data_IF_907826623421
#
_entry.id   IF_907826623421
#
_cell.length_a   1.000
_cell.length_b   1.000
_cell.length_c   1.000
_cell.angle_alpha   90.00
_cell.angle_beta   90.00
_cell.angle_gamma   90.00
#
_symmetry.space_group_name_H-M   'P 1'
#
loop_
_entity.id
_entity.type
_entity.pdbx_description
1 polymer ?
#
# COMPACT_ATOMS: atom_id res chain seq x y z
N UNK A 1 27.39 28.47 30.59
CA UNK A 1 26.93 27.32 30.20
C UNK A 1 26.01 27.99 29.25
N UNK A 2 26.56 28.77 27.81
CA UNK A 2 25.77 29.27 26.83
C UNK A 2 25.21 28.59 25.74
N UNK A 3 24.25 27.79 25.79
CA UNK A 3 23.88 27.49 24.34
C UNK A 3 23.49 28.55 23.49
N UNK A 4 24.27 28.68 22.45
CA UNK A 4 24.36 29.62 21.49
C UNK A 4 23.17 29.17 20.41
N UNK A 5 22.24 30.42 20.77
CA UNK A 5 21.40 30.22 19.25
C UNK A 5 22.23 30.26 18.15
N UNK A 6 21.81 28.95 17.29
CA UNK A 6 22.40 29.26 16.02
C UNK A 6 21.44 30.17 15.24
N UNK A 7 21.57 31.24 14.56
CA UNK A 7 20.60 31.84 13.77
C UNK A 7 20.25 31.16 12.41
N UNK A 8 19.34 30.96 12.31
CA UNK A 8 18.52 29.95 10.57
C UNK A 8 19.41 31.46 10.19
N UNK A 9 20.34 30.97 9.40
CA UNK A 9 20.79 31.75 8.27
C UNK A 9 19.70 31.19 6.98
N UNK A 10 19.26 32.60 6.28
CA UNK A 10 18.62 32.80 5.31
C UNK A 10 19.33 32.46 4.27
N UNK A 11 19.18 30.67 3.72
CA UNK A 11 20.62 30.70 2.54
C UNK A 11 19.25 31.51 1.25
N UNK A 12 19.53 32.75 0.77
CA UNK A 12 19.86 32.95 -0.68
C UNK A 12 20.27 32.02 -1.57
N UNK A 13 18.58 31.41 -1.96
CA UNK A 13 18.65 30.03 -3.26
C UNK A 13 19.04 31.23 -4.69
N UNK A 14 20.29 30.79 -4.96
CA UNK A 14 21.20 31.18 -6.11
C UNK A 14 21.03 30.19 -7.11
N UNK A 15 21.29 29.65 -8.28
CA UNK A 15 22.04 28.74 -9.50
C UNK A 15 22.79 28.08 -9.20
N UNK A 16 23.92 28.87 -8.37
CA UNK A 16 25.47 28.03 -8.03
C UNK A 16 24.89 27.32 -6.58
N UNK A 17 24.15 28.02 -5.95
CA UNK A 17 24.02 26.98 -4.50
C UNK A 17 22.94 26.43 -4.37
N UNK A 18 22.07 25.49 -5.47
CA UNK A 18 21.35 24.46 -5.44
C UNK A 18 21.70 23.41 -4.91
N UNK A 19 23.37 22.99 -5.13
CA UNK A 19 23.19 21.48 -5.09
C UNK A 19 23.87 21.38 -3.32
N UNK A 20 23.76 22.01 -2.31
CA UNK A 20 24.45 22.55 -1.41
C UNK A 20 23.01 22.43 -0.33
N UNK A 21 22.52 23.55 -1.07
CA UNK A 21 20.26 23.53 -0.38
C UNK A 21 20.11 21.75 -0.49
N UNK A 22 20.09 21.54 -1.42
CA UNK A 22 19.67 19.67 -1.82
C UNK A 22 20.35 19.12 -0.33
N UNK A 23 22.17 19.34 -0.42
CA UNK A 23 22.88 18.60 0.62
C UNK A 23 22.08 18.69 2.07
N UNK A 24 21.85 19.98 2.08
CA UNK A 24 21.76 20.61 3.82
C UNK A 24 20.54 19.75 3.85
N UNK A 25 19.08 19.85 3.23
CA UNK A 25 17.87 19.41 3.20
C UNK A 25 17.43 17.81 2.67
N UNK A 26 18.35 17.17 2.37
CA UNK A 26 18.67 15.80 2.38
C UNK A 26 17.97 15.12 3.56
N UNK A 27 18.75 15.37 5.18
CA UNK A 27 17.99 14.77 6.06
C UNK A 27 16.25 14.63 6.45
N UNK A 28 15.92 16.27 5.92
CA UNK A 28 14.50 16.55 5.88
C UNK A 28 13.67 15.61 5.31
N UNK A 29 14.12 15.61 3.66
CA UNK A 29 13.46 14.41 2.92
C UNK A 29 13.25 12.92 3.48
N UNK A 30 14.68 12.88 4.18
CA UNK A 30 14.39 10.71 4.65
C UNK A 30 13.53 11.32 6.26
N UNK A 31 13.34 11.97 7.12
CA UNK A 31 12.64 12.27 8.11
C UNK A 31 11.16 12.08 7.16
N UNK A 32 10.67 12.85 6.53
CA UNK A 32 9.23 12.64 5.35
C UNK A 32 8.54 11.69 4.92
N UNK A 33 9.68 10.97 4.47
CA UNK A 33 9.39 9.88 3.72
C UNK A 33 9.24 8.85 4.83
N UNK A 34 10.32 8.77 5.47
CA UNK A 34 9.74 7.40 6.30
C UNK A 34 8.79 7.82 7.42
N UNK A 35 7.98 9.00 7.62
CA UNK A 35 7.35 9.01 8.84
C UNK A 35 5.51 8.89 7.60
N UNK A 36 5.80 8.96 6.35
CA UNK A 36 4.83 8.21 5.62
C UNK A 36 4.88 7.04 5.51
N UNK A 37 5.93 6.19 5.11
CA UNK A 37 6.05 5.11 5.00
C UNK A 37 5.68 4.42 6.16
N UNK A 38 5.62 4.42 7.41
CA UNK A 38 4.87 3.85 8.52
C UNK A 38 3.72 3.47 8.37
N UNK A 39 2.80 3.99 7.45
CA UNK A 39 1.37 4.31 7.32
C UNK A 39 1.76 3.55 5.66
N UNK A 40 2.37 2.98 5.42
CA UNK A 40 2.15 2.51 4.05
C UNK A 40 2.33 0.97 3.69
N UNK A 41 1.69 -0.32 3.14
CA UNK A 41 2.12 -1.45 2.81
C UNK A 41 3.60 -1.75 2.68
N UNK A 42 4.65 -3.19 2.73
CA UNK A 42 5.72 -2.99 3.19
C UNK A 42 5.88 -3.43 1.56
N UNK A 43 5.47 -3.19 0.27
CA UNK A 43 5.53 -3.52 -1.01
C UNK A 43 6.09 -1.82 -1.58
N UNK A 44 6.02 -0.90 -0.77
CA UNK A 44 6.43 0.33 -1.08
C UNK A 44 7.28 0.77 -0.47
N UNK A 45 8.76 0.98 -1.39
CA UNK A 45 10.10 1.52 -0.78
C UNK A 45 10.09 2.53 -0.37
N UNK A 46 10.74 2.98 0.60
CA UNK A 46 11.30 4.27 1.18
C UNK A 46 12.36 4.63 0.30
N UNK A 47 13.00 4.04 -0.42
CA UNK A 47 13.90 5.06 -1.12
C UNK A 47 13.53 5.62 -2.41
N UNK A 48 12.41 5.04 -3.18
CA UNK A 48 11.27 5.96 -3.91
C UNK A 48 10.80 7.06 -3.88
N UNK A 49 10.32 7.11 -2.68
CA UNK A 49 9.94 8.05 -1.78
C UNK A 49 10.99 8.83 -1.39
N UNK A 50 11.64 8.92 -0.88
CA UNK A 50 13.42 10.21 -0.77
C UNK A 50 13.42 10.44 -2.60
N UNK A 51 13.20 9.84 -3.47
CA UNK A 51 13.93 9.77 -4.97
C UNK A 51 12.53 11.21 -5.37
N UNK A 52 11.14 10.79 -4.97
CA UNK A 52 10.25 11.75 -5.08
C UNK A 52 10.20 13.03 -4.32
N UNK A 53 10.43 12.67 -3.12
CA UNK A 53 10.79 14.00 -2.54
C UNK A 53 12.05 14.54 -2.56
N UNK A 54 12.96 14.11 -2.99
CA UNK A 54 13.96 15.57 -4.21
C UNK A 54 13.88 15.47 -5.62
N UNK A 55 12.59 15.11 -6.31
CA UNK A 55 11.97 16.33 -7.17
C UNK A 55 11.07 17.43 -6.60
N UNK A 56 10.50 16.80 -5.43
CA UNK A 56 9.73 17.61 -4.97
C UNK A 56 10.51 19.35 -4.28
N UNK A 57 11.67 18.92 -3.71
CA UNK A 57 12.50 19.66 -3.21
C UNK A 57 13.06 20.69 -4.27
N UNK A 58 13.37 20.07 -5.39
CA UNK A 58 13.67 20.80 -6.58
C UNK A 58 13.15 21.61 -6.77
N UNK A 59 11.86 21.60 -7.17
CA UNK A 59 10.63 22.10 -7.55
C UNK A 59 10.35 23.48 -6.36
N UNK A 60 10.60 23.14 -5.08
CA UNK A 60 10.42 24.06 -4.09
C UNK A 60 11.41 25.19 -3.94
N UNK A 61 12.70 24.63 -4.58
CA UNK A 61 13.99 25.72 -4.80
C UNK A 61 13.81 26.20 -5.68
N UNK A 62 12.92 26.17 -6.83
CA UNK A 62 12.91 27.26 -7.92
C UNK A 62 11.57 27.89 -8.24
N UNK A 63 10.68 27.59 -7.03
CA UNK A 63 9.60 28.17 -6.95
C UNK A 63 9.39 29.38 -5.58
N UNK A 64 10.27 28.99 -4.64
CA UNK A 64 10.35 30.05 -3.44
C UNK A 64 10.45 31.24 -3.50
N UNK A 65 9.97 32.21 -3.01
CA UNK A 65 9.67 33.22 -3.06
C UNK A 65 10.07 34.05 -1.79
N UNK A 66 11.35 34.33 -1.40
CA UNK A 66 11.35 35.07 0.45
C UNK A 66 10.95 36.10 0.94
N UNK A 67 10.08 37.01 -0.35
CA UNK A 67 9.69 37.99 -0.40
C UNK A 67 8.13 37.76 0.72
N UNK A 68 7.69 36.90 0.41
CA UNK A 68 6.27 36.27 1.24
C UNK A 68 6.20 35.28 2.77
N UNK A 69 7.86 35.84 3.01
CA UNK A 69 7.83 35.44 4.35
C UNK A 69 7.85 34.37 5.31
N UNK A 70 8.12 33.13 4.31
CA UNK A 70 7.18 32.10 4.95
C UNK A 70 9.03 31.28 4.94
N UNK A 71 9.35 30.93 5.94
CA UNK A 71 10.81 30.30 6.12
C UNK A 71 10.96 28.87 4.94
N UNK A 72 12.54 29.03 4.06
CA UNK A 72 11.97 27.94 3.13
C UNK A 72 11.92 26.33 4.06
N UNK A 73 12.81 25.98 4.82
CA UNK A 73 12.27 25.05 5.34
C UNK A 73 10.57 24.52 5.76
N UNK A 74 9.87 25.45 5.94
CA UNK A 74 8.21 24.71 6.23
C UNK A 74 7.54 24.98 5.35
N UNK A 75 8.16 26.00 4.19
CA UNK A 75 7.65 25.64 2.57
C UNK A 75 8.04 24.30 1.76
N UNK A 76 9.02 24.32 1.75
CA UNK A 76 10.44 22.47 1.08
C UNK A 76 9.42 21.41 1.53
N UNK A 77 9.55 21.58 3.37
CA UNK A 77 8.88 20.21 4.30
C UNK A 77 7.73 20.06 3.62
N UNK A 78 6.32 21.46 3.00
CA UNK A 78 4.89 21.07 2.15
C UNK A 78 5.17 20.68 1.50
N UNK A 79 5.86 21.22 0.11
CA UNK A 79 6.42 20.77 -1.48
C UNK A 79 6.52 19.84 -1.45
N UNK A 80 7.94 18.88 -0.72
CA UNK A 80 8.58 17.52 -0.39
C UNK A 80 7.14 16.43 -0.30
N UNK A 81 6.45 16.67 0.95
CA UNK A 81 5.50 15.37 1.42
C UNK A 81 3.83 15.82 0.59
N UNK A 82 4.06 16.69 -0.43
CA UNK A 82 3.13 16.91 -1.20
C UNK A 82 3.43 16.19 -2.41
N UNK A 83 4.30 16.71 -3.12
CA UNK A 83 5.15 15.37 -4.02
C UNK A 83 4.95 13.88 -3.90
N UNK A 84 5.54 13.52 -2.31
CA UNK A 84 5.35 12.41 -2.01
C UNK A 84 3.92 11.42 -1.92
N UNK A 85 3.14 12.68 -1.72
CA UNK A 85 1.43 11.92 -1.58
C UNK A 85 0.73 12.01 -3.49
N UNK A 86 1.44 13.08 -4.10
CA UNK A 86 1.05 13.08 -5.10
C UNK A 86 1.61 11.80 -6.03
N UNK A 87 2.86 11.54 -5.78
CA UNK A 87 2.99 9.69 -6.77
C UNK A 87 2.50 8.83 -5.88
N UNK A 88 2.19 8.61 -4.46
CA UNK A 88 1.79 7.63 -4.05
C UNK A 88 0.24 7.47 -4.59
N UNK A 89 -0.24 8.69 -4.75
CA UNK A 89 -1.88 8.73 -5.44
C UNK A 89 -1.77 8.52 -7.43
N UNK A 90 -0.96 8.23 -7.64
CA UNK A 90 -0.18 7.94 -9.15
C UNK A 90 -0.37 6.26 -9.10
N UNK A 91 -0.05 5.80 -7.63
CA UNK A 91 0.59 4.29 -7.78
C UNK A 91 -0.28 3.84 -6.97
N UNK A 92 -1.15 4.57 -5.84
CA UNK A 92 -2.33 3.59 -5.39
C UNK A 92 -3.64 3.89 -6.42
N UNK A 93 -3.90 2.74 -7.21
CA UNK A 93 -5.27 2.09 -7.55
C UNK A 93 -6.12 2.72 -6.75
N UNK A 94 -6.36 2.75 -5.56
CA UNK A 94 -7.31 2.98 -4.69
C UNK A 94 -8.06 3.56 -4.91
N UNK A 95 -9.52 3.98 -5.16
CA UNK A 95 -10.03 5.32 -5.18
C UNK A 95 -10.44 6.29 -3.93
N UNK A 96 -10.43 7.48 -4.28
CA UNK A 96 -10.83 8.10 -3.25
C UNK A 96 -11.87 8.07 -2.45
N UNK A 97 -13.15 7.27 -2.95
CA UNK A 97 -14.21 7.00 -2.43
C UNK A 97 -14.68 5.97 -1.62
N UNK A 98 -13.12 5.13 -1.78
CA UNK A 98 -12.81 3.94 -0.98
C UNK A 98 -12.33 4.32 0.53
N UNK A 99 -11.14 5.34 -0.01
CA UNK A 99 -10.22 5.89 1.07
C UNK A 99 -11.18 6.43 2.04
N UNK A 100 -12.77 7.24 1.71
CA UNK A 100 -13.49 8.05 2.39
C UNK A 100 -14.39 7.00 2.94
N UNK A 101 -14.47 5.80 2.77
CA UNK A 101 -15.29 4.96 3.36
C UNK A 101 -14.92 4.05 4.52
N UNK A 102 -13.20 3.80 4.39
CA UNK A 102 -12.31 3.54 5.01
C UNK A 102 -11.78 4.39 6.70
N UNK A 103 -11.87 5.41 5.75
CA UNK A 103 -11.62 6.72 7.48
C UNK A 103 -12.71 7.07 8.35
N UNK A 104 -14.13 6.57 7.64
CA UNK A 104 -15.09 6.80 8.23
C UNK A 104 -15.39 5.48 8.89
N UNK A 105 -15.02 3.90 8.81
CA UNK A 105 -15.50 3.42 9.70
C UNK A 105 -14.13 3.52 10.11
N UNK A 106 -13.08 3.86 10.74
CA UNK A 106 -12.26 3.96 11.68
C UNK A 106 -12.39 5.15 13.03
N UNK A 107 -12.58 6.11 12.22
CA UNK A 107 -13.87 7.25 12.97
C UNK A 107 -15.24 6.57 13.79
N UNK A 108 -15.24 5.81 13.56
CA UNK A 108 -17.00 5.35 13.72
C UNK A 108 -16.35 3.90 15.07
N UNK A 109 -15.29 3.31 15.03
CA UNK A 109 -14.80 2.16 15.44
C UNK A 109 -14.23 2.92 16.89
N UNK A 110 -13.18 3.82 16.86
CA UNK A 110 -12.46 4.98 17.43
C UNK A 110 -13.78 5.73 18.69
N UNK A 111 -14.78 6.46 18.16
CA UNK A 111 -15.65 6.70 18.58
C UNK A 111 -16.38 5.83 19.76
N UNK A 112 -16.87 4.53 19.28
CA UNK A 112 -17.48 3.76 19.88
C UNK A 112 -16.95 3.20 21.16
N UNK A 113 -15.31 2.63 20.62
CA UNK A 113 -14.03 2.18 21.70
C UNK A 113 -14.11 2.99 22.84
N UNK A 114 -14.37 4.32 22.35
CA UNK A 114 -14.30 5.82 23.64
C UNK A 114 -14.82 5.26 24.62
N UNK A 115 -16.17 5.42 23.74
CA UNK A 115 -17.65 5.11 24.35
C UNK A 115 -17.84 3.63 25.52
N UNK A 116 -17.72 2.58 24.74
CA UNK A 116 -18.07 1.40 25.26
C UNK A 116 -16.50 1.05 26.32
N UNK A 117 -15.51 1.66 26.20
CA UNK A 117 -14.30 1.08 26.52
C UNK A 117 -14.04 -0.58 26.82
N UNK A 118 -14.22 -0.78 25.77
CA UNK A 118 -14.21 -2.30 25.07
C UNK A 118 -14.15 -1.65 23.29
N UNK A 119 -13.36 -3.14 22.55
CA UNK A 119 -13.88 -3.18 20.87
C UNK A 119 -15.03 -3.12 20.98
N UNK A 120 -15.90 -2.55 19.85
CA UNK A 120 -17.56 -2.19 19.39
C UNK A 120 -17.47 -3.84 18.66
N UNK A 121 -18.81 -4.17 18.84
CA UNK A 121 -19.05 -5.44 17.87
C UNK A 121 -19.67 -4.71 16.19
N UNK A 122 -19.28 -6.04 15.23
CA UNK A 122 -19.49 -5.55 13.70
C UNK A 122 -21.04 -4.67 14.00
N UNK A 123 -22.07 -5.30 14.64
CA UNK A 123 -23.62 -4.97 14.88
C UNK A 123 -23.82 -3.59 15.33
N UNK A 124 -22.53 -2.90 16.11
CA UNK A 124 -22.93 -1.91 16.56
C UNK A 124 -22.17 -0.85 15.86
N UNK A 125 -21.23 -1.36 15.50
CA UNK A 125 -20.34 0.34 14.82
C UNK A 125 -21.49 0.13 12.88
N UNK A 126 -22.28 -1.56 12.17
CA UNK A 126 -22.90 -0.79 11.48
C UNK A 126 -24.08 0.26 12.09
N UNK A 127 -24.91 -0.28 13.15
CA UNK A 127 -25.67 0.50 13.58
C UNK A 127 -25.24 2.13 13.80
N UNK A 128 -24.21 2.51 14.06
CA UNK A 128 -23.36 3.72 14.38
C UNK A 128 -23.69 4.30 12.81
N UNK A 129 -22.94 3.59 11.63
CA UNK A 129 -22.64 4.15 10.65
C UNK A 129 -23.95 3.83 9.98
N UNK A 130 -25.47 3.55 9.99
CA UNK A 130 -26.72 3.83 9.88
C UNK A 130 -26.60 2.78 8.70
N UNK A 131 -26.12 1.90 8.29
CA UNK A 131 -25.88 0.99 7.11
C UNK A 131 -26.51 -0.62 8.05
N UNK A 132 -26.62 -1.12 7.12
CA UNK A 132 -26.75 -2.85 7.44
C UNK A 132 -25.63 -4.07 7.71
N UNK A 133 -26.04 -4.90 8.06
CA UNK A 133 -24.37 -5.82 8.55
C UNK A 133 -23.64 -5.92 7.40
N UNK A 134 -24.62 -6.55 6.30
CA UNK A 134 -23.92 -7.19 4.77
C UNK A 134 -23.21 -5.89 4.08
N UNK A 135 -24.13 -4.69 4.44
CA UNK A 135 -23.28 -3.40 3.52
C UNK A 135 -21.76 -2.92 4.48
N UNK A 136 -22.30 -3.23 5.61
CA UNK A 136 -21.05 -3.16 6.28
C UNK A 136 -19.66 -4.21 6.19
N UNK A 137 -20.14 -5.33 5.85
CA UNK A 137 -18.79 -6.04 5.27
C UNK A 137 -18.63 -6.44 4.24
N UNK A 138 -19.34 -5.36 3.27
CA UNK A 138 -18.96 -5.43 1.94
C UNK A 138 -18.00 -4.15 1.79
N UNK A 139 -18.22 -3.13 2.76
CA UNK A 139 -17.45 -2.43 2.88
C UNK A 139 -16.22 -2.49 3.15
N UNK A 140 -15.70 -2.90 4.44
CA UNK A 140 -14.78 -3.86 4.52
C UNK A 140 -14.01 -4.48 4.22
N UNK A 141 -14.74 -5.20 2.97
CA UNK A 141 -14.48 -6.04 1.67
C UNK A 141 -13.26 -5.06 0.60
N UNK A 142 -14.44 -4.17 0.40
CA UNK A 142 -13.51 -2.86 -0.38
C UNK A 142 -12.56 -2.28 -0.08
N UNK A 143 -12.43 -1.82 1.54
CA UNK A 143 -11.94 -1.20 1.96
C UNK A 143 -10.16 -1.62 2.30
N UNK A 144 -10.30 -3.66 2.39
CA UNK A 144 -8.88 -3.95 2.53
C UNK A 144 -8.30 -3.99 1.47
N UNK A 145 -7.34 -2.94 1.58
CA UNK A 145 -6.16 -3.30 0.66
C UNK A 145 -5.15 -4.93 0.80
N UNK A 146 -5.61 -5.24 -0.40
CA UNK A 146 -5.22 -7.11 -0.36
C UNK A 146 -3.37 -6.78 -0.59
N UNK A 147 -2.73 -6.60 0.81
CA UNK A 147 -1.01 -6.78 0.82
C UNK A 147 -0.76 -7.98 -0.53
N UNK A 148 -0.27 -7.01 -1.55
CA UNK A 148 1.01 -7.95 -2.67
C UNK A 148 1.81 -8.78 -1.30
N UNK A 149 1.18 -9.82 -1.04
CA UNK A 149 2.90 -11.21 -0.94
C UNK A 149 3.67 -12.37 -1.75
N UNK A 150 4.86 -11.90 -1.77
CA UNK A 150 5.47 -12.65 -2.23
C UNK A 150 5.59 -14.29 -1.84
N UNK A 151 5.51 -15.19 -2.51
CA UNK A 151 5.00 -16.29 -2.53
C UNK A 151 5.92 -16.91 -2.13
N UNK A 152 7.15 -16.83 -2.55
CA UNK A 152 8.27 -16.94 -1.62
C UNK A 152 9.18 -17.11 -0.63
N UNK A 153 8.44 -15.63 0.11
CA UNK A 153 8.49 -15.06 1.42
C UNK A 153 7.25 -15.91 2.33
N UNK A 154 6.03 -16.05 2.03
CA UNK A 154 4.98 -17.31 2.26
C UNK A 154 5.58 -18.50 2.62
N UNK A 155 5.88 -19.51 3.83
CA UNK A 155 6.44 -20.63 3.65
C UNK A 155 5.89 -21.26 5.08
N UNK A 156 6.00 -22.26 5.22
CA UNK A 156 5.66 -23.16 6.54
C UNK A 156 7.12 -23.40 7.00
N UNK A 157 7.32 -23.23 7.90
CA UNK A 157 8.52 -23.48 8.79
C UNK A 157 8.53 -25.38 9.13
N UNK A 158 9.23 -25.82 8.18
CA UNK A 158 9.20 -27.24 9.07
C UNK A 158 10.64 -27.26 10.08
N UNK A 159 10.22 -28.46 11.29
CA UNK A 159 10.90 -28.87 12.12
C UNK A 159 11.98 -28.82 11.86
N UNK A 160 12.83 -29.43 10.62
CA UNK A 160 13.99 -28.99 10.62
C UNK A 160 14.36 -27.74 10.15
N UNK A 161 14.15 -26.83 10.46
CA UNK A 161 14.36 -25.36 10.27
C UNK A 161 14.60 -24.57 8.83
N UNK A 162 14.47 -25.75 7.79
CA UNK A 162 14.36 -25.19 6.46
C UNK A 162 12.96 -24.61 6.17
N UNK A 163 12.51 -23.52 5.76
CA UNK A 163 11.46 -22.65 5.08
C UNK A 163 10.99 -23.76 3.84
N UNK A 164 9.91 -23.95 3.43
CA UNK A 164 9.44 -23.83 2.27
C UNK A 164 8.29 -22.97 1.88
N UNK A 165 9.03 -22.90 0.68
CA UNK A 165 7.88 -21.62 0.26
C UNK A 165 6.36 -22.15 -0.38
N UNK A 166 5.54 -21.36 -0.06
CA UNK A 166 4.00 -21.59 -0.51
C UNK A 166 4.33 -22.46 -2.02
N UNK A 167 5.30 -21.69 -2.92
CA UNK A 167 4.93 -22.38 -4.44
C UNK A 167 5.15 -23.96 -4.83
N UNK A 168 5.85 -24.36 -3.62
CA UNK A 168 6.47 -25.68 -3.54
C UNK A 168 5.52 -26.51 -2.90
N UNK A 169 4.02 -26.02 -2.21
CA UNK A 169 3.23 -26.50 -1.72
C UNK A 169 1.88 -26.68 -2.70
N UNK A 170 1.88 -25.18 -3.66
CA UNK A 170 0.73 -25.09 -4.56
C UNK A 170 0.65 -26.56 -5.85
N UNK A 171 -0.13 -27.15 -5.13
CA UNK A 171 -0.41 -28.42 -6.34
C UNK A 171 -0.58 -27.45 -7.94
N UNK A 172 -0.17 -28.32 -8.27
CA UNK A 172 -0.84 -28.14 -9.98
C UNK A 172 -2.03 -28.58 -10.45
N UNK A 173 -2.79 -27.64 -11.58
CA UNK A 173 -3.74 -28.26 -12.12
C UNK A 173 -3.88 -29.50 -12.14
N UNK A 174 -5.02 -29.60 -11.81
CA UNK A 174 -6.03 -31.27 -11.95
C UNK A 174 -5.72 -32.06 -13.44
N UNK A 175 -6.18 -30.85 -13.98
CA UNK A 175 -6.08 -31.19 -15.54
C UNK A 175 -4.36 -31.81 -16.13
N UNK A 176 -2.96 -31.81 -15.38
CA UNK A 176 -2.21 -32.25 -15.48
C UNK A 176 -1.45 -33.30 -14.84
N UNK A 177 -2.51 -34.03 -14.10
CA UNK A 177 -2.67 -35.52 -13.39
C UNK A 177 -2.47 -36.35 -14.45
N UNK A 178 -1.29 -37.28 -15.14
CA UNK A 178 -1.39 -38.19 -16.18
C UNK A 178 -2.23 -39.33 -15.93
N UNK A 179 -2.89 -39.70 -15.15
CA UNK A 179 -3.59 -40.45 -14.54
C UNK A 179 -4.92 -39.47 -15.11
N UNK A 180 -5.63 -38.43 -15.12
CA UNK A 180 -6.53 -38.16 -15.38
C UNK A 180 -6.92 -37.80 -16.91
N UNK A 181 -5.81 -37.59 -17.58
CA UNK A 181 -5.11 -37.43 -19.00
C UNK A 181 -5.78 -38.48 -19.50
N UNK A 182 -4.76 -40.01 -19.35
CA UNK A 182 -5.57 -41.01 -19.48
C UNK A 182 -6.81 -41.40 -19.43
N UNK A 183 -7.23 -41.23 -18.11
CA UNK A 183 -9.15 -41.44 -18.55
C UNK A 183 -9.71 -40.57 -19.03
N UNK A 184 -8.93 -39.46 -19.16
CA UNK A 184 -10.24 -38.86 -20.42
C UNK A 184 -10.15 -39.24 -21.92
N UNK A 185 -9.33 -39.97 -22.30
CA UNK A 185 -9.18 -40.60 -23.42
C UNK A 185 -9.36 -41.77 -23.41
N UNK A 186 -9.45 -42.83 -22.26
CA UNK A 186 -10.24 -44.15 -22.27
C UNK A 186 -11.69 -43.39 -22.26
N UNK A 187 -12.21 -42.40 -21.58
CA UNK A 187 -13.62 -42.20 -21.88
C UNK A 187 -14.30 -41.69 -22.96
N UNK A 188 -12.94 -41.18 -23.74
CA UNK A 188 -13.77 -40.50 -25.78
C UNK A 188 -13.59 -42.10 -26.36
N UNK A 189 -12.90 -42.75 -26.01
CA UNK A 189 -12.84 -44.06 -26.81
C UNK A 189 -14.18 -44.89 -26.28
N UNK A 190 -14.41 -45.21 -25.22
CA UNK A 190 -15.50 -46.41 -24.89
C UNK A 190 -16.76 -45.43 -25.18
N UNK A 191 -17.14 -44.02 -25.20
CA UNK A 191 -18.11 -43.14 -25.89
C UNK A 191 -17.93 -43.24 -27.23
N UNK A 192 -17.20 -42.92 -28.27
CA UNK A 192 -16.81 -43.08 -29.50
C UNK A 192 -17.67 -44.87 -29.57
N UNK A 193 -17.00 -45.70 -29.09
CA UNK A 193 -17.61 -47.44 -29.36
C UNK A 193 -18.84 -47.36 -28.91
N UNK A 194 -19.55 -46.96 -27.51
CA UNK A 194 -20.66 -46.94 -27.28
C UNK A 194 -21.80 -46.11 -28.37
N UNK A 195 -21.24 -45.01 -29.48
CA UNK A 195 -22.17 -44.20 -30.19
C UNK A 195 -22.00 -45.22 -31.74
N UNK A 196 -20.92 -45.88 -31.85
CA UNK A 196 -21.23 -46.68 -32.96
C UNK A 196 -22.29 -48.01 -32.89
N UNK A 197 -22.37 -48.34 -31.61
CA UNK A 197 -23.16 -49.37 -31.09
C UNK A 197 -24.78 -49.07 -31.10
N UNK A 198 -24.90 -47.68 -31.69
CA UNK A 198 -26.33 -47.37 -31.54
C UNK A 198 -26.73 -47.77 -32.63
N UNK A 199 -28.29 -48.25 -33.11
CA UNK A 199 -29.05 -48.40 -33.96
C UNK A 199 -29.43 -47.61 -34.87
N UNK A 200 -28.82 -47.26 -35.85
CA UNK A 200 -29.02 -46.09 -37.17
C UNK A 200 -30.70 -45.90 -37.30
N UNK A 201 -30.86 -44.56 -37.04
CA UNK A 201 -32.81 -43.99 -37.06
C UNK A 201 -32.63 -43.74 -38.64
#
# INVERSE_FOLDING_TARGET
MAIKQQAAEEIEITTENREEVIKRYSPMIKYVANRIAMRLPPHIEVDDLISVGVLGLMDAISKYDSSRGAKFKTYAEFRVRGAILDELRAMDWVPRSIRQKASNVDKVVQGLQAKLSRAPEDEEVAKEMGISLDQFHDTLNETKSIPIFSLEDLGIAKESGEQQSLLDCLAGKADADPQTQIRLVELKEIIAKAIDALPEK
#
